data_IF_830518042176
#
_entry.id   IF_830518042176
#
_cell.length_a   1.000
_cell.length_b   1.000
_cell.length_c   1.000
_cell.angle_alpha   90.00
_cell.angle_beta   90.00
_cell.angle_gamma   90.00
#
_symmetry.space_group_name_H-M   'P 1'
#
loop_
_entity.id
_entity.type
_entity.pdbx_description
1 polymer ?
#
# COMPACT_ATOMS: atom_id res chain seq x y z
N UNK A 1 -10.52 -7.11 18.56
CA UNK A 1 -9.90 -5.85 18.89
C UNK A 1 -9.08 -5.01 17.75
N UNK A 2 -8.99 -4.56 16.79
CA UNK A 2 -8.19 -4.36 15.66
C UNK A 2 -6.78 -3.59 16.24
N UNK A 3 -6.12 -4.22 15.35
CA UNK A 3 -4.34 -4.08 15.35
C UNK A 3 -4.04 -2.56 14.27
N UNK A 4 -2.93 -1.72 15.59
CA UNK A 4 -2.90 -0.50 15.17
C UNK A 4 -1.22 -0.66 14.69
N UNK A 5 -0.67 -0.21 13.94
CA UNK A 5 0.63 -0.40 13.74
C UNK A 5 1.33 0.96 14.29
N UNK A 6 2.58 0.95 14.85
CA UNK A 6 3.01 1.96 15.40
C UNK A 6 3.56 2.92 14.07
N UNK A 7 3.12 4.52 14.70
CA UNK A 7 3.76 5.54 13.41
C UNK A 7 2.82 5.52 12.35
N UNK A 8 1.59 4.48 12.55
CA UNK A 8 0.56 4.93 11.63
C UNK A 8 -0.28 5.95 12.04
N UNK A 9 -0.82 6.54 10.70
CA UNK A 9 -1.74 7.84 10.83
C UNK A 9 -2.65 7.47 12.00
N UNK A 10 -3.21 6.64 12.15
CA UNK A 10 -4.02 6.38 13.36
C UNK A 10 -3.79 6.75 14.70
N UNK A 11 -2.57 5.95 14.75
CA UNK A 11 -1.55 5.91 15.74
C UNK A 11 -0.91 7.58 16.32
N UNK A 12 -0.66 8.06 14.86
CA UNK A 12 0.06 9.87 15.14
C UNK A 12 -1.69 10.58 15.44
N UNK A 13 -2.67 9.95 14.73
CA UNK A 13 -3.63 10.88 15.08
C UNK A 13 -4.42 10.78 16.57
N UNK A 14 -4.18 9.74 17.59
CA UNK A 14 -4.59 9.60 18.59
C UNK A 14 -3.69 10.10 19.71
N UNK A 15 -2.75 10.28 19.36
CA UNK A 15 -1.28 10.82 20.57
C UNK A 15 -1.03 12.24 20.35
N UNK A 16 -1.43 12.25 18.93
CA UNK A 16 -1.36 14.39 18.78
C UNK A 16 -2.32 15.12 18.50
N UNK A 17 -3.84 14.30 18.85
CA UNK A 17 -4.77 15.10 18.54
C UNK A 17 -5.37 16.01 17.07
N UNK A 18 -4.61 15.63 15.67
CA UNK A 18 -4.61 16.14 14.84
C UNK A 18 -6.26 14.98 14.27
N UNK A 19 -6.96 15.53 13.44
CA UNK A 19 -7.84 14.38 12.44
C UNK A 19 -6.82 14.00 11.61
N UNK A 20 -7.45 12.47 11.02
CA UNK A 20 -7.21 12.12 9.64
C UNK A 20 -7.20 12.64 8.88
N UNK A 21 -7.83 13.29 8.57
CA UNK A 21 -7.97 14.17 7.14
C UNK A 21 -6.48 14.68 7.24
N UNK A 22 -6.37 15.34 8.82
CA UNK A 22 -5.16 16.49 8.58
C UNK A 22 -3.79 15.51 8.25
N UNK A 23 -3.47 14.05 9.26
CA UNK A 23 -2.83 13.34 8.78
C UNK A 23 -2.40 12.59 7.43
N UNK A 24 -3.54 12.98 7.20
CA UNK A 24 -3.51 12.14 5.10
C UNK A 24 -2.81 13.46 4.55
N UNK A 25 -3.30 14.51 4.93
CA UNK A 25 -2.54 15.60 4.31
C UNK A 25 -0.98 15.85 4.21
N UNK A 26 -0.79 15.75 5.21
CA UNK A 26 0.74 15.55 5.79
C UNK A 26 1.10 14.26 5.56
N UNK A 27 1.08 13.48 4.68
CA UNK A 27 1.66 12.09 4.33
C UNK A 27 2.72 12.68 3.33
N UNK A 28 3.81 11.76 3.20
CA UNK A 28 4.78 12.00 2.33
C UNK A 28 5.30 10.92 1.58
N UNK A 29 4.65 9.96 1.72
CA UNK A 29 4.41 8.52 1.16
C UNK A 29 3.38 7.86 0.67
N UNK A 30 3.28 7.47 0.20
CA UNK A 30 1.66 6.76 -0.23
C UNK A 30 2.34 5.17 -0.43
N UNK A 31 1.28 4.51 -0.13
CA UNK A 31 1.59 2.50 -0.32
C UNK A 31 1.10 2.17 -0.67
N UNK A 32 0.24 1.70 -2.19
CA UNK A 32 0.00 0.58 -2.57
C UNK A 32 -0.11 -0.54 -2.12
N UNK A 33 -0.87 -1.32 -1.57
CA UNK A 33 -0.65 -3.14 -0.78
C UNK A 33 -1.48 -3.58 -1.73
N UNK A 34 -0.98 -4.35 -2.54
CA UNK A 34 -1.91 -5.90 -3.34
C UNK A 34 -2.61 -6.54 -1.96
N UNK A 35 -4.10 -6.87 -2.07
CA UNK A 35 -4.52 -7.41 -1.76
C UNK A 35 -5.30 -8.63 -1.97
N UNK A 36 -4.66 -8.83 -3.31
CA UNK A 36 -5.91 -9.77 -4.06
C UNK A 36 -5.58 -11.18 -3.21
N UNK A 37 -6.67 -12.37 -3.73
CA UNK A 37 -6.35 -13.52 -3.18
C UNK A 37 -4.93 -13.85 -3.38
N UNK A 38 -3.91 -13.70 -4.26
CA UNK A 38 -2.52 -14.77 -4.60
C UNK A 38 -1.86 -14.00 -3.57
N UNK A 39 -2.02 -12.75 -2.61
CA UNK A 39 -1.41 -12.81 -1.89
C UNK A 39 -1.63 -13.32 -0.92
N UNK A 40 -2.36 -14.21 -0.50
CA UNK A 40 -2.93 -15.18 0.28
C UNK A 40 -1.35 -16.77 0.97
N UNK A 41 -1.24 -16.66 -0.33
CA UNK A 41 -0.13 -18.09 -0.78
C UNK A 41 1.02 -17.84 0.35
N UNK A 42 1.69 -18.66 1.13
CA UNK A 42 2.67 -19.30 1.76
C UNK A 42 3.76 -19.49 0.70
N UNK A 43 4.35 -18.99 0.34
CA UNK A 43 5.68 -19.09 -0.63
C UNK A 43 6.76 -17.87 -0.27
N UNK A 44 6.48 -16.97 0.78
CA UNK A 44 7.07 -15.93 0.53
C UNK A 44 8.13 -16.47 1.33
N UNK A 45 9.56 -15.71 1.45
CA UNK A 45 10.21 -16.12 2.36
C UNK A 45 10.45 -16.21 3.56
N UNK A 46 10.77 -18.19 4.16
CA UNK A 46 10.75 -17.91 6.05
C UNK A 46 9.04 -18.74 6.02
N UNK A 47 8.48 -19.33 4.30
CA UNK A 47 7.34 -19.59 4.62
C UNK A 47 6.09 -19.00 5.16
N UNK A 48 6.28 -17.70 5.16
CA UNK A 48 5.06 -16.45 5.82
C UNK A 48 4.27 -16.89 4.25
N UNK A 49 3.05 -15.80 4.53
CA UNK A 49 1.99 -15.63 3.59
C UNK A 49 2.82 -14.03 2.74
N UNK A 50 2.45 -14.12 1.32
CA UNK A 50 2.67 -12.56 0.81
C UNK A 50 2.01 -11.49 1.75
N UNK A 51 1.20 -11.99 1.94
CA UNK A 51 -0.02 -10.83 2.72
C UNK A 51 1.07 -10.35 4.06
N UNK A 52 1.67 -11.42 4.52
CA UNK A 52 2.51 -11.10 5.94
C UNK A 52 3.40 -10.13 6.01
N UNK A 53 4.00 -10.86 4.55
CA UNK A 53 5.60 -10.31 3.95
C UNK A 53 5.45 -9.03 3.77
N UNK A 54 4.40 -8.44 2.84
CA UNK A 54 3.73 -7.12 2.66
C UNK A 54 3.71 -6.18 4.38
N UNK A 55 3.07 -7.16 4.99
CA UNK A 55 2.35 -6.27 6.12
C UNK A 55 4.27 -5.98 6.95
N UNK A 56 4.91 -6.79 7.13
CA UNK A 56 6.05 -6.37 7.53
C UNK A 56 6.67 -5.34 7.22
N UNK A 57 6.86 -5.16 5.66
CA UNK A 57 7.52 -4.56 4.72
C UNK A 57 7.09 -2.54 5.48
N UNK A 58 5.29 -2.96 5.59
CA UNK A 58 4.53 -1.73 6.15
C UNK A 58 5.25 -1.80 7.03
N UNK A 59 4.82 -2.37 8.20
CA UNK A 59 5.31 -1.87 9.95
C UNK A 59 6.99 -1.25 9.53
N UNK A 60 7.70 -1.66 8.90
CA UNK A 60 8.85 -1.27 8.47
C UNK A 60 9.10 0.48 8.19
N UNK A 61 8.69 0.53 7.38
CA UNK A 61 8.38 2.04 6.46
C UNK A 61 8.18 2.81 7.70
N UNK A 62 6.37 2.67 8.05
CA UNK A 62 5.52 3.35 9.20
C UNK A 62 6.60 3.39 10.15
N UNK A 63 7.04 2.42 10.82
CA UNK A 63 8.09 2.77 11.97
C UNK A 63 9.22 3.90 11.99
N UNK A 64 9.82 4.13 10.47
CA UNK A 64 10.35 4.91 10.33
C UNK A 64 10.17 5.98 9.78
N UNK A 65 9.09 6.82 9.31
CA UNK A 65 8.62 7.26 9.06
C UNK A 65 6.91 7.93 9.85
N UNK A 66 7.02 8.19 11.30
CA UNK A 66 5.72 7.97 12.01
C UNK A 66 4.58 9.25 11.47
N UNK A 67 3.64 9.14 10.97
CA UNK A 67 2.56 9.81 10.55
C UNK A 67 3.07 10.26 9.31
N UNK A 68 3.76 9.53 8.24
CA UNK A 68 4.15 10.36 7.03
C UNK A 68 3.40 9.43 5.82
N UNK A 69 3.15 8.21 6.40
CA UNK A 69 2.53 7.42 5.88
C UNK A 69 1.36 6.80 5.66
N UNK A 70 0.63 7.12 3.97
CA UNK A 70 -0.79 6.65 4.05
C UNK A 70 -0.86 5.61 3.19
N UNK A 71 -1.49 4.46 4.12
CA UNK A 71 -1.78 2.91 3.48
C UNK A 71 -2.76 2.71 2.94
N UNK A 72 -2.95 2.16 1.34
CA UNK A 72 -4.28 2.00 0.77
C UNK A 72 -3.91 0.68 0.03
N UNK A 73 -4.76 0.05 0.69
CA UNK A 73 -5.25 -2.13 0.03
C UNK A 73 -5.85 -1.61 -1.33
N UNK A 74 -5.29 -2.56 -2.01
CA UNK A 74 -6.36 -2.86 -3.66
C UNK A 74 -6.58 -4.39 -3.36
N UNK A 75 -7.43 -4.29 -3.87
CA UNK A 75 -7.80 -5.74 -4.46
C UNK A 75 -8.74 -5.39 -5.90
N UNK A 76 -10.18 -5.83 -5.86
CA UNK A 76 -10.94 -5.13 -6.79
C UNK A 76 -11.63 -3.75 -6.67
N UNK A 77 -11.16 -3.35 -5.52
CA UNK A 77 -11.00 -1.59 -5.26
C UNK A 77 -10.30 -1.36 -4.23
N UNK A 78 -9.60 0.10 -4.30
CA UNK A 78 -8.87 0.51 -3.69
C UNK A 78 -9.52 1.10 -2.22
N UNK A 79 -8.89 0.97 -1.09
CA UNK A 79 -9.36 1.00 0.54
C UNK A 79 -8.26 1.90 1.21
N UNK A 80 -8.44 3.05 1.76
CA UNK A 80 -7.76 4.12 2.67
C UNK A 80 -7.67 3.02 3.67
N UNK A 81 -6.48 2.57 4.47
CA UNK A 81 -6.43 1.92 5.63
C UNK A 81 -5.10 2.79 6.66
N UNK A 82 -5.91 4.00 7.75
CA UNK A 82 -5.13 4.51 8.49
C UNK A 82 -4.58 3.87 9.79
N UNK A 83 -5.34 3.14 9.92
CA UNK A 83 -4.62 1.96 10.85
C UNK A 83 -3.26 1.33 10.44
N UNK A 84 -2.97 1.34 9.31
CA UNK A 84 -1.83 0.93 8.65
C UNK A 84 -1.63 -0.28 8.52
N UNK A 85 -2.79 -1.09 8.29
CA UNK A 85 -2.99 -2.74 7.83
C UNK A 85 -3.58 -2.98 6.71
N UNK A 86 -3.18 -2.98 5.77
CA UNK A 86 -4.15 -3.29 4.63
C UNK A 86 -5.24 -4.69 4.82
N UNK A 87 -6.33 -4.88 4.22
CA UNK A 87 -7.69 -5.39 4.74
C UNK A 87 -7.62 -6.03 3.44
N UNK A 88 -8.82 -7.05 3.37
CA UNK A 88 -9.77 -8.09 2.50
C UNK A 88 -8.75 -8.89 1.84
N UNK A 89 -8.00 -9.59 1.95
CA UNK A 89 -7.41 -10.65 1.18
C UNK A 89 -8.55 -11.48 0.36
N UNK A 90 -9.35 -10.70 -1.09
CA UNK A 90 -9.96 -11.29 -1.76
C UNK A 90 -9.89 -11.06 -3.06
N UNK A 91 -10.67 -11.69 -4.28
CA UNK A 91 -10.88 -10.86 -5.26
C UNK A 91 -9.77 -10.78 -6.41
N UNK A 92 -9.71 -9.72 -7.23
CA UNK A 92 -8.94 -9.52 -8.36
C UNK A 92 -7.48 -8.76 -8.01
N UNK A 93 -6.71 -8.02 -9.16
CA UNK A 93 -5.90 -6.96 -8.75
C UNK A 93 -6.24 -6.03 -10.00
N UNK A 94 -6.76 -5.39 -9.51
CA UNK A 94 -7.31 -4.14 -9.96
C UNK A 94 -6.19 -3.29 -9.59
N UNK A 95 -4.84 -2.91 -10.24
CA UNK A 95 -4.24 -1.99 -10.28
C UNK A 95 -4.54 -0.42 -10.90
N UNK A 96 -4.84 -0.87 -12.07
CA UNK A 96 -5.25 0.70 -12.54
C UNK A 96 -6.79 1.13 -11.67
N UNK A 97 -7.23 1.20 -11.00
CA UNK A 97 -8.01 1.62 -10.09
C UNK A 97 -7.51 1.79 -8.67
N UNK A 98 -6.23 1.22 -8.61
CA UNK A 98 -5.45 1.47 -7.27
C UNK A 98 -4.40 2.97 -7.66
N UNK A 99 -3.92 3.22 -9.06
CA UNK A 99 -3.03 4.02 -9.64
C UNK A 99 -3.77 4.79 -9.79
N UNK A 100 -5.40 5.10 -10.42
CA UNK A 100 -6.37 6.40 -10.45
C UNK A 100 -6.72 6.66 -9.04
N UNK A 101 -7.05 6.00 -8.12
CA UNK A 101 -7.08 6.77 -6.32
C UNK A 101 -5.68 7.46 -6.14
N UNK A 102 -4.60 7.36 -6.25
CA UNK A 102 -3.73 7.99 -6.05
C UNK A 102 -2.62 9.08 -6.74
N UNK A 103 -3.75 9.25 -8.07
CA UNK A 103 -3.07 9.98 -8.96
C UNK A 103 -3.32 11.54 -8.64
N UNK A 104 -4.30 12.39 -8.08
CA UNK A 104 -4.20 13.53 -6.97
C UNK A 104 -2.68 13.94 -6.46
N UNK A 105 -2.03 12.83 -5.94
CA UNK A 105 -1.11 13.25 -5.38
C UNK A 105 -0.12 13.29 -6.15
N UNK A 106 0.04 12.81 -7.46
CA UNK A 106 1.11 12.93 -8.36
C UNK A 106 1.95 14.42 -8.62
N UNK A 107 3.08 14.41 -8.68
CA UNK A 107 3.90 16.12 -9.12
C UNK A 107 3.79 16.56 -7.77
N UNK A 108 3.07 16.02 -6.53
CA UNK A 108 3.65 16.90 -4.85
C UNK A 108 4.24 16.84 -4.85
N UNK A 109 5.55 15.84 -4.75
CA UNK A 109 6.25 15.48 -4.27
C UNK A 109 6.29 14.08 -3.00
N UNK A 110 4.91 14.19 -3.70
CA UNK A 110 4.88 12.59 -2.10
C UNK A 110 5.35 11.41 -3.21
N UNK A 111 5.72 10.49 -2.47
CA UNK A 111 6.44 9.47 -2.85
C UNK A 111 5.22 8.61 -3.42
N UNK A 112 5.55 7.58 -4.11
CA UNK A 112 4.45 6.49 -4.56
C UNK A 112 4.93 4.84 -4.18
N UNK A 113 4.63 4.18 -3.86
CA UNK A 113 5.31 2.80 -3.38
C UNK A 113 4.52 2.04 -3.47
N UNK A 114 4.44 0.85 -4.58
CA UNK A 114 3.43 -0.20 -4.68
C UNK A 114 3.79 -1.49 -4.18
N UNK A 115 3.54 -2.02 -3.39
CA UNK A 115 3.69 -3.37 -2.81
C UNK A 115 2.28 -4.61 -3.59
N UNK A 116 3.21 -5.44 -4.07
CA UNK A 116 2.45 -6.51 -5.06
C UNK A 116 3.39 -7.61 -5.35
N UNK A 117 2.35 -8.78 -5.96
CA UNK A 117 3.11 -10.14 -6.39
C UNK A 117 2.81 -9.45 -7.76
N UNK A 118 2.97 -8.56 -8.60
CA UNK A 118 3.28 -8.50 -9.51
C UNK A 118 2.55 -8.97 -10.65
N UNK A 119 1.20 -9.40 -10.19
CA UNK A 119 0.20 -9.87 -11.45
C UNK A 119 -1.22 -8.96 -11.20
N UNK A 120 -1.03 -7.55 -12.21
CA UNK A 120 -2.35 -6.98 -12.55
C UNK A 120 -3.37 -8.05 -13.49
N UNK A 121 -4.59 -7.68 -13.07
CA UNK A 121 -5.90 -8.23 -13.39
C UNK A 121 -5.40 -7.62 -15.44
N UNK A 122 -5.31 -6.26 -15.60
CA UNK A 122 -5.07 -5.98 -17.21
C UNK A 122 -3.45 -5.42 -16.92
N UNK A 123 -2.13 -6.13 -17.88
CA UNK A 123 -1.47 -5.10 -17.49
C UNK A 123 -1.26 -4.07 -18.60
N UNK A 124 -1.74 -4.04 -19.66
CA UNK A 124 -1.68 -3.19 -20.71
C UNK A 124 -2.63 -1.68 -20.37
N UNK A 125 -3.74 -1.75 -19.59
CA UNK A 125 -4.40 -0.67 -19.01
C UNK A 125 -3.48 -0.05 -17.72
N UNK A 126 -2.88 -1.12 -17.05
CA UNK A 126 -2.21 -0.90 -15.74
C UNK A 126 -0.39 -0.12 -16.86
N UNK A 127 -0.09 -0.44 -17.44
CA UNK A 127 0.90 0.46 -18.05
C UNK A 127 0.83 1.47 -18.23
N UNK A 128 -0.19 1.99 -19.65
CA UNK A 128 -0.68 2.78 -19.82
C UNK A 128 -1.20 3.99 -18.49
N UNK A 129 -1.68 3.76 -18.10
CA UNK A 129 -1.85 4.71 -16.69
C UNK A 129 -0.25 4.95 -15.76
N UNK A 130 0.51 3.91 -15.57
CA UNK A 130 1.83 4.35 -14.92
C UNK A 130 2.37 5.78 -16.03
N UNK A 131 2.56 4.99 -16.98
CA UNK A 131 3.26 5.99 -18.03
C UNK A 131 2.78 8.16 -17.62
N UNK A 132 1.30 7.92 -17.03
CA UNK A 132 0.90 9.10 -17.07
C UNK A 132 1.32 9.94 -15.87
N UNK A 133 2.02 9.10 -14.84
CA UNK A 133 2.45 9.56 -13.96
C UNK A 133 3.84 10.19 -13.83
N UNK A 134 3.82 11.76 -13.38
CA UNK A 134 5.21 12.11 -13.54
C UNK A 134 6.03 11.41 -12.10
N UNK A 135 5.71 11.07 -10.99
CA UNK A 135 6.42 11.07 -10.15
C UNK A 135 6.88 9.34 -10.76
N UNK A 136 7.74 8.86 -10.19
CA UNK A 136 8.54 7.81 -10.21
C UNK A 136 7.49 6.71 -9.30
N UNK A 137 7.25 5.66 -9.44
CA UNK A 137 6.75 4.48 -8.61
C UNK A 137 7.54 3.67 -8.16
N UNK A 138 8.00 3.92 -6.85
CA UNK A 138 8.70 2.65 -6.59
C UNK A 138 7.91 1.33 -6.60
N UNK A 139 8.60 -0.24 -6.76
CA UNK A 139 7.70 -1.00 -6.45
C UNK A 139 8.40 -2.40 -5.61
N UNK A 140 7.86 -2.72 -4.71
CA UNK A 140 8.55 -3.88 -3.66
C UNK A 140 7.65 -4.90 -4.38
N UNK A 141 8.53 -6.31 -5.06
CA UNK A 141 8.09 -7.43 -5.02
C UNK A 141 7.73 -8.09 -4.42
N UNK A 142 6.47 -8.22 -3.93
CA UNK A 142 6.61 -10.19 -2.94
C UNK A 142 6.30 -10.92 -3.71
N UNK A 143 6.71 -11.87 -3.50
CA UNK A 143 6.44 -13.60 -4.28
C UNK A 143 7.56 -14.48 -3.96
N UNK A 144 7.46 -15.74 -4.41
CA UNK A 144 8.23 -16.32 -4.24
C UNK A 144 9.79 -16.43 -3.76
N UNK A 145 10.59 -17.14 -3.01
CA UNK A 145 11.88 -17.05 -2.64
C UNK A 145 12.45 -17.19 -4.17
N UNK A 146 13.77 -16.59 -4.45
CA UNK A 146 14.21 -16.75 -6.08
C UNK A 146 13.24 -16.24 -7.26
N UNK A 147 12.17 -16.12 -7.06
CA UNK A 147 11.25 -15.36 -8.56
C UNK A 147 11.18 -14.43 -8.88
#
# INVERSE_FOLDING_TARGET
>A
MKAIVKGSLTDIQQTSGKSLAETFLNSEIVVLVDTSASMGQHDAPGGISRYQAACDQLTTIQGANPGKVAVISFSSWPVFCPDGLPQNLEGSTNMVEALRFVKPVDGTGTKIVLVSDGQPDSEGETLNIAKTFQTAIDVIYIGREGG
#
